data_IF_142601838725
#
_entry.id   IF_142601838725
#
_cell.length_a   1.000
_cell.length_b   1.000
_cell.length_c   1.000
_cell.angle_alpha   90.00
_cell.angle_beta   90.00
_cell.angle_gamma   90.00
#
_symmetry.space_group_name_H-M   'P 1'
#
loop_
_entity.id
_entity.type
_entity.pdbx_description
1 polymer ?
#
# COMPACT_ATOMS: atom_id res chain seq x y z
N UNK A 1 -4.84 -11.33 -26.50
CA UNK A 1 -5.95 -10.63 -25.36
C UNK A 1 -5.68 -10.90 -23.84
N UNK A 2 -5.27 -10.43 -23.65
CA UNK A 2 -4.32 -10.56 -21.99
C UNK A 2 -5.33 -10.50 -20.96
N UNK A 3 -6.11 -11.40 -20.38
CA UNK A 3 -7.15 -11.50 -19.78
C UNK A 3 -6.34 -10.45 -18.40
N UNK A 4 -7.15 -9.53 -18.18
CA UNK A 4 -6.90 -8.17 -17.09
C UNK A 4 -7.38 -8.88 -16.00
N UNK A 5 -6.75 -9.28 -15.00
CA UNK A 5 -7.19 -9.91 -13.67
C UNK A 5 -8.76 -8.61 -13.45
N UNK A 6 -9.71 -9.22 -13.16
CA UNK A 6 -10.57 -8.44 -12.96
C UNK A 6 -10.61 -7.22 -11.78
N UNK A 7 -10.36 -6.23 -12.35
CA UNK A 7 -10.44 -4.76 -11.51
C UNK A 7 -11.05 -4.84 -10.10
N UNK A 8 -10.53 -5.16 -9.40
CA UNK A 8 -11.61 -5.32 -7.70
C UNK A 8 -11.34 -4.33 -6.92
N UNK A 9 -12.54 -3.92 -5.96
CA UNK A 9 -11.96 -2.56 -5.33
C UNK A 9 -10.97 -3.70 -3.85
N UNK A 10 -10.24 -2.53 -3.51
CA UNK A 10 -9.52 -2.74 -2.44
C UNK A 10 -10.13 -3.56 -1.01
N UNK A 11 -9.93 -4.51 -0.51
CA UNK A 11 -10.34 -5.51 0.38
C UNK A 11 -10.21 -4.92 1.67
N UNK A 12 -11.38 -5.48 2.68
CA UNK A 12 -11.24 -4.67 4.12
C UNK A 12 -9.86 -4.50 4.73
N UNK A 13 -9.06 -5.48 4.18
CA UNK A 13 -7.75 -5.18 5.20
C UNK A 13 -6.42 -4.48 4.04
N UNK A 14 -6.85 -4.26 2.88
CA UNK A 14 -5.51 -3.98 1.74
C UNK A 14 -6.28 -2.47 2.66
N UNK A 15 -7.69 -1.74 2.76
CA UNK A 15 -7.52 -0.31 2.90
C UNK A 15 -7.80 0.04 4.44
N UNK A 16 -7.77 -0.75 5.55
CA UNK A 16 -7.03 -0.57 7.57
C UNK A 16 -5.39 -0.50 6.81
N UNK A 17 -4.74 -1.23 5.99
CA UNK A 17 -2.92 -1.08 5.78
C UNK A 17 -3.14 0.32 5.35
N UNK A 18 -3.73 0.78 3.96
CA UNK A 18 -3.37 1.73 3.29
C UNK A 18 -3.59 3.04 4.42
N UNK A 19 -5.25 2.83 5.29
CA UNK A 19 -5.57 3.86 5.98
C UNK A 19 -4.27 4.29 6.70
N UNK A 20 -3.80 3.38 7.36
CA UNK A 20 -2.35 3.30 8.35
C UNK A 20 -1.45 4.22 8.12
N UNK A 21 -1.19 3.31 6.81
CA UNK A 21 0.30 3.97 6.01
C UNK A 21 -0.31 5.97 5.56
N UNK A 22 -0.80 5.71 5.25
CA UNK A 22 -1.87 6.94 4.50
C UNK A 22 -2.08 7.72 6.02
N UNK A 23 -1.50 7.53 7.35
CA UNK A 23 -2.20 7.99 8.71
C UNK A 23 -1.31 9.18 8.89
N UNK A 24 -0.11 9.03 8.92
CA UNK A 24 0.67 10.00 8.75
C UNK A 24 0.51 11.66 8.00
N UNK A 25 0.85 12.63 8.42
CA UNK A 25 0.87 13.95 7.98
C UNK A 25 1.88 14.59 6.97
N UNK A 26 1.26 14.56 5.56
CA UNK A 26 2.72 15.04 4.80
C UNK A 26 1.87 15.55 3.82
N UNK A 27 2.69 16.73 2.48
CA UNK A 27 1.88 17.22 1.74
C UNK A 27 1.23 16.29 0.65
N UNK A 28 0.23 16.08 0.28
CA UNK A 28 -1.08 15.31 -0.33
C UNK A 28 -1.41 13.72 0.44
N UNK A 29 -1.39 13.98 1.34
CA UNK A 29 -2.11 12.64 2.35
C UNK A 29 -3.62 13.11 2.25
N UNK A 30 -4.19 13.85 2.83
CA UNK A 30 -5.54 14.13 2.66
C UNK A 30 -6.06 13.64 1.41
N UNK A 31 -5.68 13.91 0.34
CA UNK A 31 -5.73 13.74 -0.60
C UNK A 31 -5.44 12.38 -1.07
N UNK A 32 -4.56 11.63 -1.04
CA UNK A 32 -4.47 9.89 -1.12
C UNK A 32 -5.24 9.46 -0.40
N UNK A 33 -5.84 9.81 0.74
CA UNK A 33 -6.62 8.95 1.56
C UNK A 33 -7.85 9.14 1.01
N UNK A 34 -8.30 10.45 0.38
CA UNK A 34 -9.73 10.21 -0.61
C UNK A 34 -9.72 9.14 -1.65
N UNK A 35 -8.88 9.02 -2.03
CA UNK A 35 -8.41 7.90 -3.54
C UNK A 35 -9.11 6.66 -3.03
N UNK A 36 -8.66 6.25 -1.79
CA UNK A 36 -9.06 4.65 -1.78
C UNK A 36 -10.56 4.01 -1.41
N UNK A 37 -11.32 5.11 -1.74
CA UNK A 37 -12.73 4.42 -1.55
C UNK A 37 -13.03 3.81 -3.30
N UNK A 38 -12.04 4.60 -4.40
CA UNK A 38 -12.45 3.98 -5.89
C UNK A 38 -11.02 3.28 -6.32
N UNK A 39 -10.25 3.28 -5.22
CA UNK A 39 -9.17 2.70 -5.59
C UNK A 39 -8.71 1.39 -5.90
N UNK A 40 -8.33 0.48 -7.18
CA UNK A 40 -8.69 -1.09 -7.32
C UNK A 40 -7.44 -1.39 -7.53
N UNK A 41 -7.58 -2.42 -7.42
CA UNK A 41 -6.57 -3.63 -7.55
C UNK A 41 -6.55 -4.11 -8.76
N UNK A 42 -5.31 -3.98 -9.79
CA UNK A 42 -4.69 -4.31 -11.24
C UNK A 42 -3.83 -5.55 -11.38
N UNK A 43 -3.24 -5.98 -10.35
CA UNK A 43 -2.42 -6.53 -10.31
C UNK A 43 -2.00 -7.17 -8.91
N UNK A 44 -1.19 -8.59 -9.13
CA UNK A 44 0.01 -9.02 -7.95
C UNK A 44 1.49 -9.12 -8.59
N UNK A 45 2.29 -8.61 -7.51
CA UNK A 45 3.43 -8.71 -8.07
C UNK A 45 4.26 -10.25 -8.28
N UNK A 46 3.43 -11.36 -7.73
CA UNK A 46 3.72 -12.68 -8.04
C UNK A 46 2.77 -13.86 -7.53
N UNK A 47 2.59 -14.76 -7.99
CA UNK A 47 1.22 -15.31 -7.60
C UNK A 47 1.14 -15.59 -6.08
N UNK A 48 2.04 -15.89 -5.31
CA UNK A 48 2.20 -15.81 -3.99
C UNK A 48 2.53 -14.48 -3.12
N UNK A 49 2.11 -13.34 -3.69
CA UNK A 49 2.74 -11.91 -3.04
C UNK A 49 1.77 -11.36 -2.79
N UNK A 50 1.56 -10.62 -1.53
CA UNK A 50 0.77 -9.89 -0.74
C UNK A 50 0.85 -8.43 -1.87
N UNK A 51 1.96 -8.09 -2.41
CA UNK A 51 1.76 -6.96 -2.83
C UNK A 51 1.42 -6.76 -4.41
N UNK A 52 0.61 -5.85 -4.45
CA UNK A 52 -0.63 -5.50 -5.33
C UNK A 52 -0.49 -3.94 -6.04
N UNK A 53 -0.29 -4.02 -7.13
CA UNK A 53 -0.55 -2.79 -8.30
C UNK A 53 -2.23 -2.64 -8.34
N UNK A 54 -2.11 -0.78 -7.69
CA UNK A 54 -3.47 -0.56 -7.79
C UNK A 54 -3.61 1.05 -9.06
N UNK A 55 -4.81 1.01 -9.00
CA UNK A 55 -5.15 1.98 -9.86
C UNK A 55 -6.30 2.97 -9.42
N UNK A 56 -5.92 4.38 -9.70
CA UNK A 56 -7.26 5.04 -9.44
C UNK A 56 -7.48 6.03 -10.46
N UNK A 57 -8.87 5.68 -10.65
CA UNK A 57 -9.80 6.19 -11.50
C UNK A 57 -9.29 8.14 -11.97
N UNK A 58 -9.11 8.50 -13.05
CA UNK A 58 -8.97 9.57 -13.36
C UNK A 58 -10.25 11.03 -13.03
N UNK A 59 -11.07 10.32 -12.77
CA UNK A 59 -12.09 11.44 -12.26
C UNK A 59 -11.94 11.76 -11.03
N UNK A 60 -11.17 10.89 -9.68
CA UNK A 60 -10.96 11.22 -8.55
C UNK A 60 -9.55 12.36 -8.46
N UNK A 61 -9.24 13.77 -7.57
CA UNK A 61 -8.43 14.27 -7.92
C UNK A 61 -7.06 13.57 -7.36
N UNK A 62 -5.79 13.76 -8.28
CA UNK A 62 -4.57 14.15 -7.50
C UNK A 62 -3.85 14.61 -6.79
N UNK A 63 -2.86 14.03 -6.13
CA UNK A 63 -2.47 14.79 -4.50
C UNK A 63 -1.49 15.35 -4.75
N UNK A 64 -0.92 16.28 -4.79
CA UNK A 64 0.48 17.59 -5.08
C UNK A 64 1.38 16.98 -4.39
N UNK A 65 1.79 15.17 -4.92
CA UNK A 65 3.37 14.81 -4.23
C UNK A 65 3.71 14.21 -5.52
N UNK A 66 5.43 13.85 -5.53
CA UNK A 66 6.23 13.65 -6.41
C UNK A 66 5.74 11.72 -6.67
N UNK A 67 6.48 10.94 -7.87
CA UNK A 67 6.41 9.80 -7.84
C UNK A 67 7.41 9.20 -7.05
N UNK A 68 6.67 8.11 -6.36
CA UNK A 68 7.99 6.93 -5.61
C UNK A 68 7.30 6.66 -4.62
N UNK A 69 7.89 6.36 -3.47
CA UNK A 69 7.54 5.73 -1.96
C UNK A 69 6.99 7.05 -1.68
N UNK A 70 5.96 7.23 -0.86
CA UNK A 70 5.75 7.78 0.33
C UNK A 70 6.70 7.71 0.98
N UNK A 71 6.50 9.50 1.60
CA UNK A 71 7.48 9.71 3.21
C UNK A 71 6.73 9.16 4.49
N UNK A 72 6.29 7.43 4.06
CA UNK A 72 6.04 7.07 5.18
C UNK A 72 5.92 5.64 4.78
N UNK A 73 6.32 4.85 6.19
CA UNK A 73 6.86 3.08 5.41
C UNK A 73 6.29 2.47 7.10
N UNK A 74 5.29 1.44 6.96
CA UNK A 74 4.43 0.85 8.27
C UNK A 74 5.59 -0.09 8.31
N UNK A 75 6.76 -0.55 9.87
CA UNK A 75 7.44 -1.52 10.08
C UNK A 75 6.63 -2.37 10.49
N UNK A 76 6.92 -4.11 10.06
CA UNK A 76 6.06 -5.04 10.48
C UNK A 76 6.86 -5.95 11.64
N UNK A 77 6.39 -6.26 12.63
CA UNK A 77 6.73 -7.02 13.56
C UNK A 77 5.81 -8.32 13.67
N UNK A 78 6.80 -9.19 13.71
CA UNK A 78 6.09 -11.30 13.78
C UNK A 78 5.39 -11.16 15.37
N UNK A 79 4.71 -12.49 15.46
CA UNK A 79 4.48 -13.01 17.11
C UNK A 79 5.17 -12.89 18.03
N UNK A 80 6.56 -12.97 17.80
CA UNK A 80 7.91 -12.80 18.71
C UNK A 80 8.12 -11.34 19.16
N UNK A 81 7.60 -10.16 18.06
CA UNK A 81 7.35 -8.47 17.83
C UNK A 81 9.33 -8.34 17.47
N UNK A 82 9.71 -9.36 16.80
CA UNK A 82 10.81 -9.18 15.83
C UNK A 82 10.48 -8.64 15.39
N UNK A 83 11.47 -7.62 13.92
CA UNK A 83 11.10 -6.87 12.62
C UNK A 83 11.42 -8.44 11.54
N UNK A 84 10.37 -7.98 10.88
CA UNK A 84 9.68 -8.86 9.89
C UNK A 84 9.50 -8.19 8.51
N UNK A 85 9.60 -7.23 8.47
CA UNK A 85 9.57 -6.58 7.09
C UNK A 85 8.90 -5.27 6.74
N UNK A 86 8.78 -4.75 6.04
CA UNK A 86 8.11 -2.94 5.56
C UNK A 86 7.31 -2.93 4.40
N UNK A 87 6.07 -2.44 5.27
CA UNK A 87 4.69 -2.13 3.97
C UNK A 87 4.95 -0.53 3.26
N UNK A 88 5.32 -0.24 2.27
CA UNK A 88 5.82 1.04 1.19
C UNK A 88 4.53 1.17 0.22
N UNK A 89 4.20 2.34 0.18
CA UNK A 89 3.02 2.92 -0.61
C UNK A 89 3.82 3.41 -2.09
N UNK A 90 3.24 3.30 -2.92
CA UNK A 90 4.27 3.94 -3.98
C UNK A 90 2.78 4.91 -4.89
N UNK A 91 3.38 5.86 -5.46
CA UNK A 91 2.81 6.65 -6.36
C UNK A 91 3.33 7.18 -7.53
N UNK A 92 2.40 7.06 -8.44
CA UNK A 92 2.58 7.77 -9.58
C UNK A 92 1.83 8.83 -10.09
N UNK A 93 2.14 9.76 -10.58
CA UNK A 93 0.74 10.86 -11.17
C UNK A 93 0.32 11.61 -10.13
N UNK A 94 0.60 11.69 -9.02
CA UNK A 94 -0.57 12.25 -7.78
C UNK A 94 -1.32 10.70 -7.13
N UNK A 95 -1.56 10.02 -7.69
CA UNK A 95 -2.02 8.74 -7.41
C UNK A 95 -1.88 7.61 -6.87
N UNK A 96 -2.36 6.98 -5.96
CA UNK A 96 -1.63 5.45 -5.44
C UNK A 96 -1.57 4.65 -6.60
N UNK A 97 -0.31 4.13 -6.71
CA UNK A 97 0.05 2.95 -7.58
C UNK A 97 0.49 1.39 -7.14
N UNK A 98 1.00 1.50 -6.23
CA UNK A 98 1.07 -0.10 -5.55
C UNK A 98 1.08 0.12 -3.44
N UNK A 99 0.89 -1.07 -3.21
CA UNK A 99 0.99 -1.43 -1.96
C UNK A 99 1.90 -2.80 -1.80
N UNK A 100 3.46 -2.50 -1.78
CA UNK A 100 4.40 -3.15 -1.26
C UNK A 100 4.59 -4.06 0.10
N UNK A 101 4.63 -5.40 0.08
CA UNK A 101 5.20 -5.68 1.39
C UNK A 101 6.61 -6.67 1.27
N UNK A 102 7.76 -5.50 1.66
CA UNK A 102 9.21 -6.45 1.74
C UNK A 102 9.05 -7.38 3.36
N UNK A 103 10.09 -7.88 2.81
CA UNK A 103 10.31 -8.73 3.89
C UNK A 103 11.38 -9.13 4.39
N UNK A 104 12.28 -8.92 6.00
CA UNK A 104 13.47 -9.90 5.83
C UNK A 104 13.39 -11.25 6.59
N UNK A 105 14.29 -11.82 5.71
CA UNK A 105 14.84 -13.35 5.68
C UNK A 105 14.48 -14.13 4.47
N UNK A 106 14.12 -15.21 4.62
CA UNK A 106 14.57 -16.71 2.77
C UNK A 106 12.78 -16.45 3.21
N UNK A 107 12.05 -16.85 4.24
CA UNK A 107 10.46 -17.22 3.62
C UNK A 107 9.86 -15.43 3.37
N UNK A 108 9.23 -15.68 2.15
CA UNK A 108 8.81 -14.52 1.92
C UNK A 108 7.00 -14.59 2.47
N UNK A 109 6.40 -13.76 2.81
CA UNK A 109 4.99 -13.24 3.22
C UNK A 109 4.09 -13.65 2.43
N UNK A 110 2.82 -14.83 2.66
CA UNK A 110 2.08 -14.78 1.65
C UNK A 110 1.12 -14.48 1.47
N UNK A 111 0.72 -13.31 2.76
CA UNK A 111 -0.76 -12.60 3.25
C UNK A 111 0.07 -11.08 3.88
N UNK A 112 -1.07 -10.06 3.15
CA UNK A 112 -0.52 -8.85 4.34
C UNK A 112 -0.94 -8.94 5.93
N UNK A 113 0.10 -8.17 6.82
CA UNK A 113 -0.01 -8.47 7.91
C UNK A 113 -1.55 -7.82 8.99
N UNK A 114 -1.61 -8.30 10.02
CA UNK A 114 -2.64 -8.19 10.98
C UNK A 114 -2.02 -6.26 11.08
N UNK A 115 -3.20 -5.24 10.54
CA UNK A 115 -2.65 -3.65 11.13
C UNK A 115 -2.24 -3.87 12.39
N UNK A 116 -2.41 -4.13 13.54
CA UNK A 116 -2.01 -4.30 14.88
C UNK A 116 -0.59 -4.14 15.12
N UNK A 117 -0.12 -4.97 14.41
CA UNK A 117 1.52 -5.67 13.84
C UNK A 117 2.29 -4.73 13.38
N UNK A 118 1.66 -3.48 12.26
CA UNK A 118 2.84 -2.46 11.91
C UNK A 118 2.70 -1.11 12.52
N UNK A 119 3.49 -0.55 12.45
CA UNK A 119 3.98 0.62 13.55
C UNK A 119 4.40 1.74 12.39
N UNK A 120 3.90 2.86 11.95
CA UNK A 120 3.71 3.71 10.78
C UNK A 120 5.02 4.58 11.13
N UNK A 121 6.16 4.86 10.45
CA UNK A 121 7.39 6.17 10.55
C UNK A 121 7.11 6.91 9.45
N UNK A 122 7.12 8.01 9.76
CA UNK A 122 7.43 9.31 8.71
C UNK A 122 8.82 9.10 8.86
N UNK A 123 9.57 8.98 7.58
CA UNK A 123 11.23 9.95 6.96
C UNK A 123 11.12 11.35 6.58
N UNK A 124 11.63 11.69 7.53
CA UNK A 124 11.39 13.30 7.64
C UNK A 124 12.63 13.76 6.55
#
# INVERSE_FOLDING_TARGET
MTDHPSSRLLSPLELKIFGKLLGSEFPGAAELRNQLPKARVKGHWGADSPSIDVEVPDSVPAAPIGDGVLPAAGTVVDSSGDLFGELLVWVSDGRLSALEFTWYGDTPPTELPDPGSVTVQTTG
#
